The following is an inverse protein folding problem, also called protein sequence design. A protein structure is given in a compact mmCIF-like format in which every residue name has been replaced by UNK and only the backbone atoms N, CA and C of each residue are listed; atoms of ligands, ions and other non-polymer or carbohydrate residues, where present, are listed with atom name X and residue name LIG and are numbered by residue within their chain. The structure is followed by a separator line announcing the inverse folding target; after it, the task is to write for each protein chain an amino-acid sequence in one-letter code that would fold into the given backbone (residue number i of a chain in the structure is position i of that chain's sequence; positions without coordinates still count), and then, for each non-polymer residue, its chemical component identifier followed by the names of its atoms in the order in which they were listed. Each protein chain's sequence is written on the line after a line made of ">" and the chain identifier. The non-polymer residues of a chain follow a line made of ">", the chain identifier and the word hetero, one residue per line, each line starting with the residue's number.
data_IF_957662236830
#
_entry.id   IF_957662236830
#
_cell.length_a   1.000
_cell.length_b   1.000
_cell.length_c   1.000
_cell.angle_alpha   90.00
_cell.angle_beta   90.00
_cell.angle_gamma   90.00
#
_symmetry.space_group_name_H-M   'P 1'
#
loop_
_entity.id
_entity.type
_entity.pdbx_description
1 polymer ?
#
# COMPACT_ATOMS: atom_id res chain seq x y z
N UNK A 1 2.48 -7.05 3.53
CA UNK A 1 3.79 -6.89 3.11
C UNK A 1 3.56 -7.43 2.11
N UNK A 2 4.85 -6.63 1.10
CA UNK A 2 5.46 -6.75 -0.57
C UNK A 2 6.71 -7.68 -0.41
N UNK A 3 6.16 -8.78 -0.97
CA UNK A 3 7.90 -9.02 -0.83
C UNK A 3 8.49 -9.73 -1.66
N UNK A 4 9.73 -9.49 -3.10
CA UNK A 4 9.84 -10.05 -3.98
C UNK A 4 10.37 -11.55 -4.12
N UNK A 5 10.03 -12.03 -5.50
CA UNK A 5 10.87 -13.38 -5.55
C UNK A 5 12.29 -13.69 -5.08
N UNK A 6 12.84 -14.81 -4.30
CA UNK A 6 14.08 -14.75 -3.86
C UNK A 6 14.69 -14.50 -5.33
N UNK A 7 15.96 -13.72 -4.72
CA UNK A 7 17.11 -13.37 -5.35
C UNK A 7 16.72 -12.63 -6.49
N UNK A 8 15.27 -11.79 -6.29
CA UNK A 8 14.83 -10.78 -7.42
C UNK A 8 14.37 -9.69 -6.47
N UNK A 9 15.29 -8.24 -6.38
CA UNK A 9 14.63 -7.23 -6.09
C UNK A 9 13.72 -6.37 -6.68
N UNK A 10 12.56 -5.56 -6.33
CA UNK A 10 12.43 -4.83 -6.68
C UNK A 10 12.52 -2.84 -6.59
N UNK A 11 12.39 -2.23 -7.44
CA UNK A 11 12.68 -0.55 -6.72
C UNK A 11 11.01 0.21 -6.37
N UNK A 12 10.51 0.38 -7.45
CA UNK A 12 8.93 0.37 -7.08
C UNK A 12 7.75 -0.54 -6.98
N UNK A 13 6.42 0.24 -6.39
CA UNK A 13 5.67 -0.31 -6.11
C UNK A 13 4.33 0.40 -6.01
N UNK A 14 3.01 -0.13 -6.35
CA UNK A 14 2.07 0.73 -5.96
C UNK A 14 0.98 -0.08 -5.51
N UNK A 15 0.28 0.32 -4.38
CA UNK A 15 -0.78 -0.60 -3.41
C UNK A 15 -2.28 0.42 -3.59
N UNK A 16 -2.70 0.16 -3.77
CA UNK A 16 -4.25 0.55 -3.55
C UNK A 16 -5.05 0.04 -2.84
N UNK A 17 -6.16 0.46 -2.21
CA UNK A 17 -7.23 -0.02 -1.43
C UNK A 17 -8.34 0.36 -1.67
N UNK A 18 -9.63 -1.07 -2.47
CA UNK A 18 -10.91 -0.43 -2.70
C UNK A 18 -11.88 -1.46 -2.31
N UNK A 19 -13.00 -0.83 -1.73
CA UNK A 19 -14.24 -2.26 -1.79
C UNK A 19 -14.94 -2.76 -2.86
N UNK A 20 -15.54 -3.45 -2.25
CA UNK A 20 -16.46 -4.47 -3.08
C UNK A 20 -17.04 -3.65 -4.72
N UNK A 21 -17.24 -2.48 -4.19
CA UNK A 21 -18.14 -1.33 -5.25
C UNK A 21 -16.90 -0.95 -6.00
N UNK A 22 -14.89 -0.46 -5.79
CA UNK A 22 -14.62 0.20 -6.22
C UNK A 22 -14.54 1.65 -5.24
N UNK A 23 -14.93 1.39 -4.68
CA UNK A 23 -14.71 2.68 -3.89
C UNK A 23 -13.03 2.79 -2.77
N UNK A 24 -12.44 3.89 -3.27
CA UNK A 24 -11.36 4.27 -2.63
C UNK A 24 -11.49 4.49 -0.85
N UNK A 25 -10.32 3.14 -0.36
CA UNK A 25 -11.07 3.01 1.28
C UNK A 25 -10.16 3.51 1.99
N UNK A 26 -9.74 3.61 3.41
CA UNK A 26 -8.66 3.43 4.21
C UNK A 26 -7.65 4.13 3.69
N UNK A 27 -6.43 4.49 4.82
CA UNK A 27 -5.36 4.99 4.28
C UNK A 27 -4.30 4.24 4.82
N UNK A 28 -3.36 4.37 4.30
CA UNK A 28 -1.77 3.85 4.61
C UNK A 28 -1.69 5.17 5.33
N UNK A 29 -0.41 4.40 6.37
CA UNK A 29 0.48 5.14 7.01
C UNK A 29 1.99 5.02 6.54
N UNK A 30 2.42 6.54 6.12
CA UNK A 30 3.85 7.29 5.70
C UNK A 30 4.70 6.35 6.02
N UNK A 31 5.44 5.70 5.65
CA UNK A 31 7.10 5.37 6.62
C UNK A 31 8.25 6.12 5.64
N UNK A 32 9.09 5.33 5.68
CA UNK A 32 10.50 6.11 5.45
C UNK A 32 11.16 5.75 3.67
N UNK A 33 10.38 4.79 3.63
CA UNK A 33 10.40 3.89 1.94
C UNK A 33 8.89 3.94 1.27
N UNK A 34 7.71 4.89 2.36
CA UNK A 34 6.77 4.95 1.40
C UNK A 34 5.74 6.07 1.75
N UNK A 35 5.56 6.96 0.23
CA UNK A 35 4.75 7.75 0.31
C UNK A 35 2.90 7.28 0.56
N UNK A 36 2.39 8.27 1.45
CA UNK A 36 0.73 7.81 1.34
C UNK A 36 0.12 9.24 0.48
N UNK A 37 -0.68 8.42 -0.14
CA UNK A 37 -1.84 9.33 -1.05
C UNK A 37 -3.16 8.93 -0.20
N UNK A 38 -3.53 9.60 0.79
CA UNK A 38 -4.95 9.21 1.47
C UNK A 38 -6.04 9.70 0.11
N UNK A 39 -5.76 10.68 -0.67
CA UNK A 39 -7.15 11.25 -1.91
C UNK A 39 -7.45 10.19 -2.84
N UNK A 40 -6.62 9.15 -2.95
CA UNK A 40 -6.92 7.85 -3.53
C UNK A 40 -6.40 6.66 -3.01
N UNK A 41 -6.67 6.59 -1.90
CA UNK A 41 -6.44 5.05 -0.89
C UNK A 41 -5.12 4.37 -1.52
N UNK A 42 -3.97 5.41 -1.66
CA UNK A 42 -2.88 4.68 -2.22
C UNK A 42 -1.44 4.55 -1.38
N UNK A 43 -0.64 3.80 -2.07
CA UNK A 43 0.88 3.88 -0.79
C UNK A 43 1.60 3.68 -2.57
N UNK A 44 2.84 4.64 -2.83
CA UNK A 44 3.78 3.86 -3.15
C UNK A 44 5.69 4.51 -2.80
N UNK A 45 6.40 3.92 -3.21
CA UNK A 45 7.43 4.53 -2.98
C UNK A 45 8.23 5.23 -3.17
N UNK A 46 9.06 5.78 -1.83
CA UNK A 46 9.40 7.27 -1.63
C UNK A 46 10.80 7.89 -2.45
N UNK A 47 12.13 5.91 -2.27
CA UNK A 47 12.78 6.38 -3.28
C UNK A 47 12.89 4.69 -4.27
N UNK A 48 14.06 5.13 -5.25
CA UNK A 48 14.27 3.88 -6.36
C UNK A 48 15.35 2.70 -5.53
N UNK A 49 15.84 2.69 -4.66
CA UNK A 49 17.09 1.92 -4.15
C UNK A 49 15.95 0.32 -4.08
N UNK A 50 16.89 -0.67 -4.43
CA UNK A 50 16.80 -2.18 -4.04
C UNK A 50 15.48 -2.46 -2.62
N UNK A 51 14.84 -3.39 -3.21
CA UNK A 51 14.07 -3.71 -1.76
C UNK A 51 13.65 -5.30 -1.83
N UNK A 52 14.10 -6.25 -1.53
CA UNK A 52 13.42 -7.33 -0.94
C UNK A 52 12.25 -7.70 -0.69
N UNK A 53 12.02 -6.69 0.13
CA UNK A 53 10.67 -6.40 1.23
C UNK A 53 10.05 -4.77 1.54
N UNK A 54 9.10 -4.91 1.40
CA UNK A 54 8.55 -3.78 2.08
C UNK A 54 6.97 -4.05 3.09
N UNK A 55 6.93 -3.25 3.94
CA UNK A 55 6.12 -3.50 4.83
C UNK A 55 5.15 -2.16 5.03
N UNK A 56 4.11 -2.53 4.77
CA UNK A 56 2.85 -1.05 4.92
C UNK A 56 1.69 -1.06 5.99
N UNK A 57 1.77 0.11 6.58
CA UNK A 57 0.41 -0.28 7.40
C UNK A 57 -0.62 0.63 6.81
N UNK A 58 -1.83 -0.43 7.02
CA UNK A 58 -3.25 -0.05 6.60
C UNK A 58 -4.03 0.06 7.44
N UNK A 59 -5.00 1.63 7.66
CA UNK A 59 -5.96 1.93 8.26
C UNK A 59 -7.29 1.84 7.96
N UNK A 60 -8.08 1.13 8.40
CA UNK A 60 -9.75 0.72 8.00
C UNK A 60 -10.72 2.15 8.34
N UNK A 61 -11.30 2.21 7.40
CA UNK A 61 -12.44 3.30 7.56
C UNK A 61 -13.27 2.72 9.26
N UNK A 62 -13.40 3.82 9.99
CA UNK A 62 -13.61 3.85 11.83
C UNK A 62 -14.58 3.38 11.67
N UNK A 63 -15.93 3.51 10.52
CA UNK A 63 -17.61 3.63 10.85
C UNK A 63 -17.60 2.28 9.75
N UNK A 64 -17.35 1.48 9.04
CA UNK A 64 -17.79 0.78 8.18
C UNK A 64 -16.84 -0.77 8.19
N UNK A 65 -17.68 -1.85 7.43
CA UNK A 65 -17.05 -3.12 7.30
C UNK A 65 -17.61 -3.61 5.99
N UNK A 66 -16.64 -4.53 6.13
CA UNK A 66 -16.80 -5.21 4.71
C UNK A 66 -15.74 -5.74 3.91
N UNK A 67 -15.33 -6.31 2.54
CA UNK A 67 -14.14 -6.59 1.95
C UNK A 67 -13.56 -5.61 1.39
N UNK A 68 -11.87 -5.79 2.09
CA UNK A 68 -10.99 -4.83 0.88
C UNK A 68 -10.02 -5.50 0.39
N UNK A 69 -10.22 -4.88 -1.61
CA UNK A 69 -9.32 -5.54 -2.45
C UNK A 69 -7.73 -4.18 -2.50
N UNK A 70 -6.34 -5.01 -2.31
CA UNK A 70 -5.16 -4.43 -2.55
C UNK A 70 -4.58 -4.78 -3.94
#
# INVERSE_FOLDING_TARGET
>A
RITGKPGVYFKGFFVQANDDKGRWIGHFEPTPFSVSHPECAATTHSENEEKEQVTLIWHPPKDSNGTVRF
#
